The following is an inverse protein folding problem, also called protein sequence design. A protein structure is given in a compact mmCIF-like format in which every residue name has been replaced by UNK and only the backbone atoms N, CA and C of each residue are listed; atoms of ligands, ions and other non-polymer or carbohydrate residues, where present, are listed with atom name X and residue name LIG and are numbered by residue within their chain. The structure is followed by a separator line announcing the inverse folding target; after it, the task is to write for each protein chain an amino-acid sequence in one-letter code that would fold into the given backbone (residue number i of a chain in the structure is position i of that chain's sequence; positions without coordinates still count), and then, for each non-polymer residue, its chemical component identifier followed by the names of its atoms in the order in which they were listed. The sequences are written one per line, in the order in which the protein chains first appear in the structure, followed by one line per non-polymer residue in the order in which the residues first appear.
data_IF_897999738747
#
_entry.id   IF_897999738747
#
_cell.length_a   1.000
_cell.length_b   1.000
_cell.length_c   1.000
_cell.angle_alpha   90.00
_cell.angle_beta   90.00
_cell.angle_gamma   90.00
#
_symmetry.space_group_name_H-M   'P 1'
#
loop_
_entity.id
_entity.type
_entity.pdbx_description
1 polymer ?
#
# COMPACT_ATOMS: atom_id res chain seq x y z
N UNK A 1 20.67 12.62 20.22
CA UNK A 1 18.95 13.47 19.83
C UNK A 1 18.47 14.15 18.58
N UNK A 2 18.03 12.48 17.33
CA UNK A 2 17.08 12.81 16.88
C UNK A 2 15.95 12.06 16.82
N UNK A 3 15.11 12.81 17.15
CA UNK A 3 14.09 12.00 17.31
C UNK A 3 13.27 11.28 15.85
N UNK A 4 13.57 10.52 16.03
CA UNK A 4 12.58 9.53 14.78
C UNK A 4 11.39 10.08 14.81
N UNK A 5 11.04 10.77 13.63
CA UNK A 5 10.09 10.99 12.83
C UNK A 5 8.71 10.20 12.95
N UNK A 6 7.76 10.51 13.21
CA UNK A 6 6.53 9.83 13.44
C UNK A 6 6.05 8.76 12.19
N UNK A 7 6.37 9.24 11.22
CA UNK A 7 6.66 9.03 9.97
C UNK A 7 7.37 7.44 9.39
N UNK A 8 8.21 7.46 10.20
CA UNK A 8 9.00 6.22 9.85
C UNK A 8 8.52 4.87 10.16
N UNK A 9 7.86 4.96 11.53
CA UNK A 9 7.78 3.66 12.29
C UNK A 9 6.19 3.53 11.54
N UNK A 10 5.59 4.08 11.02
CA UNK A 10 4.01 4.14 10.34
C UNK A 10 4.54 3.01 8.53
N UNK A 11 5.21 3.73 8.10
CA UNK A 11 6.21 3.02 6.96
C UNK A 11 6.75 1.64 6.98
N UNK A 12 7.35 1.52 8.55
CA UNK A 12 7.97 0.10 8.41
C UNK A 12 6.74 -0.60 8.70
N UNK A 13 6.31 -0.48 10.09
CA UNK A 13 4.50 -1.18 10.20
C UNK A 13 4.08 -1.42 8.71
N UNK A 14 3.75 -0.30 7.76
CA UNK A 14 2.87 -0.96 6.55
C UNK A 14 3.79 -1.40 5.66
N UNK A 15 4.94 -1.70 5.66
CA UNK A 15 6.10 -2.25 4.84
C UNK A 15 5.97 -4.33 5.72
N UNK A 16 6.04 -4.48 6.90
CA UNK A 16 6.08 -5.43 7.48
C UNK A 16 4.73 -5.86 7.41
N UNK A 17 3.26 -5.31 7.11
CA UNK A 17 1.99 -5.91 6.86
C UNK A 17 2.34 -6.33 5.13
N UNK A 18 2.80 -5.30 4.30
CA UNK A 18 2.99 -6.16 2.79
C UNK A 18 3.52 -7.12 3.32
N UNK A 19 4.89 -7.51 3.63
CA UNK A 19 5.51 -8.97 2.97
C UNK A 19 4.91 -10.30 3.70
N UNK A 20 3.39 -9.55 4.52
CA UNK A 20 2.99 -10.52 5.44
C UNK A 20 1.81 -10.74 3.67
N UNK A 21 1.53 -10.27 2.90
CA UNK A 21 0.36 -10.93 2.22
C UNK A 21 1.09 -11.18 0.76
N UNK A 22 1.97 -11.42 0.32
CA UNK A 22 2.87 -11.47 -0.76
C UNK A 22 2.13 -13.45 -0.77
N UNK A 23 1.57 -13.82 0.20
CA UNK A 23 0.65 -15.29 -0.10
C UNK A 23 -0.36 -15.23 0.21
N UNK A 24 -1.23 -13.92 0.66
CA UNK A 24 -2.61 -13.70 1.32
C UNK A 24 -3.49 -14.29 -0.05
N UNK A 25 -4.79 -14.52 -0.18
CA UNK A 25 -5.66 -15.05 -1.45
C UNK A 25 -6.67 -13.92 -1.43
N UNK A 26 -6.44 -12.91 -1.05
CA UNK A 26 -6.77 -11.77 -1.01
C UNK A 26 -6.77 -11.05 -1.80
N UNK A 27 -7.84 -9.29 -2.44
CA UNK A 27 -7.00 -8.12 -2.84
C UNK A 27 -7.10 -7.16 -2.01
N UNK A 28 -6.04 -6.85 -1.97
CA UNK A 28 -5.29 -5.17 -0.83
C UNK A 28 -5.63 -4.35 -1.58
N UNK A 29 -5.45 -3.27 -1.35
CA UNK A 29 -5.05 -1.95 -1.65
C UNK A 29 -4.33 -0.74 -0.48
N UNK A 30 -3.70 -0.36 -0.54
CA UNK A 30 -3.05 0.48 0.88
C UNK A 30 -3.24 2.29 0.00
N UNK A 31 -4.01 2.93 0.91
CA UNK A 31 -4.51 4.36 0.36
C UNK A 31 -3.42 5.31 0.97
N UNK A 32 -3.31 6.35 0.73
CA UNK A 32 -2.65 7.54 1.06
C UNK A 32 -3.78 8.94 1.11
N UNK A 33 -3.58 10.00 2.04
CA UNK A 33 -4.50 10.92 2.16
C UNK A 33 -6.07 11.10 1.92
N UNK A 34 -6.82 12.14 1.79
CA UNK A 34 -7.99 12.08 1.44
C UNK A 34 -8.86 12.08 0.07
N UNK A 35 -7.38 11.60 -0.87
CA UNK A 35 -7.73 11.34 -2.55
C UNK A 35 -7.61 10.24 -2.23
N UNK A 36 -7.23 9.28 -1.81
CA UNK A 36 -7.28 7.71 -2.09
C UNK A 36 -6.15 7.53 -2.70
N UNK A 37 -4.55 8.11 -2.42
CA UNK A 37 -3.70 7.74 -3.26
C UNK A 37 -3.05 6.07 -3.51
N UNK A 38 -2.94 5.84 -4.43
CA UNK A 38 -2.53 3.98 -4.08
C UNK A 38 -1.01 4.60 -3.57
N UNK A 39 -0.62 3.73 -2.82
CA UNK A 39 0.33 4.04 -1.91
C UNK A 39 1.36 1.74 -2.36
N UNK A 40 0.14 1.11 -1.98
CA UNK A 40 0.48 -0.01 -2.54
C UNK A 40 -0.59 -0.98 -2.90
N UNK A 41 -0.25 -1.98 -3.64
CA UNK A 41 -1.35 -2.99 -4.41
C UNK A 41 -0.62 -4.56 -3.77
N UNK A 42 -1.31 -5.20 -3.96
CA UNK A 42 -0.66 -6.74 -3.62
C UNK A 42 -1.09 -7.11 -5.18
N UNK A 43 -0.58 -8.61 -5.75
CA UNK A 43 -0.73 -9.25 -6.95
C UNK A 43 -2.31 -10.01 -6.82
N UNK A 44 -2.44 -9.77 -6.18
CA UNK A 44 -4.23 -10.40 -6.20
C UNK A 44 -5.18 -9.04 -6.38
N UNK A 45 -5.21 -7.90 -6.25
CA UNK A 45 -5.58 -6.59 -6.53
C UNK A 45 -4.95 -6.13 -7.83
N UNK A 46 -3.73 -6.08 -8.38
CA UNK A 46 -3.14 -6.07 -9.73
C UNK A 46 -4.19 -6.57 -10.40
N UNK A 47 -4.77 -7.94 -10.13
CA UNK A 47 -5.13 -9.13 -10.96
C UNK A 47 -6.57 -8.52 -11.51
N UNK A 48 -7.30 -8.14 -10.21
CA UNK A 48 -8.15 -7.45 -10.18
C UNK A 48 -8.58 -6.74 -11.07
N UNK A 49 -7.84 -5.68 -11.34
CA UNK A 49 -7.95 -4.31 -11.69
C UNK A 49 -7.61 -4.32 -13.52
N UNK A 50 -7.69 -5.46 -13.52
CA UNK A 50 -6.72 -6.16 -15.52
C UNK A 50 -4.69 -5.22 -15.35
N UNK A 51 -4.08 -5.65 -14.31
CA UNK A 51 -2.77 -5.41 -14.49
C UNK A 51 -2.90 -3.70 -14.33
N UNK A 52 -3.48 -2.98 -14.29
CA UNK A 52 -3.48 -1.01 -14.44
C UNK A 52 -2.66 -0.83 -13.37
N UNK A 53 -1.08 -0.46 -13.62
CA UNK A 53 -0.19 0.69 -12.92
C UNK A 53 -1.02 1.71 -12.40
N UNK A 54 -1.39 1.71 -11.25
CA UNK A 54 -2.35 2.13 -10.29
C UNK A 54 -1.41 3.15 -8.87
N UNK A 55 -0.27 2.99 -8.80
CA UNK A 55 0.90 3.29 -7.80
C UNK A 55 1.19 4.82 -7.91
N UNK A 56 0.62 5.76 -6.79
CA UNK A 56 0.59 7.08 -7.37
C UNK A 56 -0.45 7.87 -8.00
N UNK A 57 -1.88 6.94 -7.89
CA UNK A 57 -3.32 8.06 -8.86
C UNK A 57 -3.52 7.47 -7.56
N UNK A 58 -4.72 8.53 -8.28
CA UNK A 58 -6.21 8.45 -7.17
C UNK A 58 -7.37 7.48 -7.54
N UNK A 59 -7.25 7.14 -6.36
CA UNK A 59 -8.96 6.37 -6.36
C UNK A 59 -9.86 7.48 -7.14
N UNK A 60 -10.40 6.94 -8.58
CA UNK A 60 -11.80 8.38 -8.73
C UNK A 60 -12.83 7.09 -8.59
#
# INVERSE_FOLDING_TARGET
MNALAPQDLDYHRRREFAGLFEEAPMFMALLHGPLHEFEFINPGYQRLIGQRDVIGRHMA
#
